data_IF_820749275482
#
_entry.id   IF_820749275482
#
_cell.length_a   1.000
_cell.length_b   1.000
_cell.length_c   1.000
_cell.angle_alpha   90.00
_cell.angle_beta   90.00
_cell.angle_gamma   90.00
#
_symmetry.space_group_name_H-M   'P 1'
#
loop_
_entity.id
_entity.type
_entity.pdbx_description
1 polymer ?
#
# COMPACT_ATOMS: atom_id res chain seq x y z
N UNK A 1 -49.40 -53.39 37.11
CA UNK A 1 -48.93 -52.56 37.21
C UNK A 1 -47.54 -53.30 36.17
N UNK A 2 -47.71 -52.93 35.42
CA UNK A 2 -48.01 -52.18 34.04
C UNK A 2 -47.38 -50.70 34.13
N UNK A 3 -45.94 -50.60 33.00
CA UNK A 3 -45.77 -49.58 32.97
C UNK A 3 -44.42 -49.03 33.17
N UNK A 4 -43.26 -49.69 32.62
CA UNK A 4 -41.65 -48.79 33.05
C UNK A 4 -40.99 -49.26 31.55
N UNK A 5 -41.47 -50.56 30.96
CA UNK A 5 -40.72 -51.27 29.81
C UNK A 5 -40.93 -50.40 28.92
N UNK A 6 -41.47 -49.77 28.74
CA UNK A 6 -41.58 -48.49 27.35
C UNK A 6 -41.10 -47.22 26.83
N UNK A 7 -40.29 -47.09 27.90
CA UNK A 7 -39.88 -45.78 27.60
C UNK A 7 -38.02 -45.41 27.01
N UNK A 8 -37.50 -46.81 26.90
CA UNK A 8 -36.07 -47.10 26.65
C UNK A 8 -35.96 -47.52 25.11
N UNK A 9 -37.29 -47.67 24.39
CA UNK A 9 -37.41 -48.09 22.60
C UNK A 9 -37.50 -46.68 21.95
N UNK A 10 -37.84 -46.04 22.43
CA UNK A 10 -38.34 -44.70 21.59
C UNK A 10 -37.09 -43.73 21.76
N UNK A 11 -35.64 -43.76 22.19
CA UNK A 11 -34.82 -42.29 22.30
C UNK A 11 -33.87 -43.12 20.62
N UNK A 12 -34.08 -44.90 20.74
CA UNK A 12 -33.31 -45.40 19.73
C UNK A 12 -33.85 -45.14 18.22
N UNK A 13 -34.41 -44.65 17.83
CA UNK A 13 -35.53 -44.54 16.63
C UNK A 13 -35.55 -43.63 15.93
N UNK A 14 -34.51 -42.50 16.71
CA UNK A 14 -34.62 -41.13 15.69
C UNK A 14 -33.55 -40.13 15.65
N UNK A 15 -32.32 -41.26 15.35
CA UNK A 15 -31.00 -41.09 14.87
C UNK A 15 -30.22 -41.66 14.07
N UNK A 16 -31.21 -42.34 12.95
CA UNK A 16 -30.76 -43.55 12.20
C UNK A 16 -31.66 -42.95 11.14
N UNK A 17 -32.10 -41.86 11.11
CA UNK A 17 -32.74 -40.67 9.55
C UNK A 17 -32.05 -39.60 9.35
N UNK A 18 -30.75 -39.55 9.16
CA UNK A 18 -30.37 -38.23 8.30
C UNK A 18 -28.65 -39.18 7.32
N UNK A 19 -28.55 -40.20 7.18
CA UNK A 19 -27.67 -41.01 6.02
C UNK A 19 -28.49 -41.43 5.05
N UNK A 20 -28.47 -40.69 4.10
CA UNK A 20 -28.74 -41.56 2.50
C UNK A 20 -30.45 -40.81 2.18
N UNK A 21 -30.08 -39.75 1.52
CA UNK A 21 -30.99 -39.51 0.34
C UNK A 21 -30.40 -38.00 0.09
N UNK A 22 -29.41 -38.07 -1.26
CA UNK A 22 -29.38 -37.18 -2.09
C UNK A 22 -27.83 -37.20 -2.43
N UNK A 23 -27.68 -38.59 -3.29
CA UNK A 23 -26.96 -38.61 -4.27
C UNK A 23 -27.60 -38.88 -5.47
N UNK A 24 -27.72 -38.16 -6.84
CA UNK A 24 -27.15 -38.65 -7.92
C UNK A 24 -28.35 -37.73 -8.77
N UNK A 25 -27.27 -36.81 -9.87
CA UNK A 25 -28.30 -36.24 -11.10
C UNK A 25 -27.90 -34.91 -10.72
N UNK A 26 -26.96 -34.18 -11.15
CA UNK A 26 -26.49 -34.05 -12.90
C UNK A 26 -24.90 -33.83 -12.94
N UNK A 27 -23.94 -34.34 -12.94
CA UNK A 27 -22.41 -34.30 -13.63
C UNK A 27 -22.51 -33.02 -14.87
N UNK A 28 -22.23 -31.96 -14.58
CA UNK A 28 -21.61 -30.89 -15.53
C UNK A 28 -21.83 -29.54 -14.57
N UNK A 29 -20.92 -29.70 -13.57
CA UNK A 29 -20.62 -28.45 -13.51
C UNK A 29 -18.93 -28.48 -13.09
N UNK A 30 -18.45 -28.60 -14.24
CA UNK A 30 -16.96 -28.58 -14.60
C UNK A 30 -17.21 -27.23 -15.58
N UNK A 31 -16.59 -25.76 -15.72
CA UNK A 31 -15.95 -24.69 -16.45
C UNK A 31 -17.64 -23.93 -15.98
N UNK A 32 -18.00 -23.47 -14.93
CA UNK A 32 -18.48 -21.98 -14.39
C UNK A 32 -18.07 -21.15 -13.65
N UNK A 33 -17.35 -22.06 -12.66
CA UNK A 33 -16.21 -21.11 -11.71
C UNK A 33 -14.59 -20.66 -11.80
N UNK A 34 -14.56 -20.40 -13.35
CA UNK A 34 -13.45 -19.38 -14.11
C UNK A 34 -14.05 -18.15 -14.19
N UNK A 35 -14.99 -17.81 -14.02
CA UNK A 35 -15.78 -16.54 -14.04
C UNK A 35 -15.90 -15.34 -13.34
N UNK A 36 -14.70 -14.59 -13.96
CA UNK A 36 -14.49 -13.38 -12.51
C UNK A 36 -13.77 -13.24 -11.73
N UNK A 37 -12.60 -13.70 -11.67
CA UNK A 37 -11.70 -12.66 -10.65
C UNK A 37 -11.72 -11.36 -10.58
N UNK A 38 -12.46 -10.87 -9.30
CA UNK A 38 -12.74 -9.48 -9.62
C UNK A 38 -10.60 -8.76 -9.69
N UNK A 39 -10.93 -7.20 -10.17
CA UNK A 39 -9.49 -6.71 -10.44
C UNK A 39 -8.97 -6.80 -9.29
N UNK A 40 -9.50 -6.42 -8.19
CA UNK A 40 -8.82 -6.84 -6.95
C UNK A 40 -8.01 -8.41 -6.75
N UNK A 41 -8.79 -9.36 -7.20
CA UNK A 41 -8.14 -10.77 -6.93
C UNK A 41 -7.03 -10.96 -7.98
N UNK A 42 -7.23 -10.05 -9.04
CA UNK A 42 -5.67 -10.28 -10.24
C UNK A 42 -4.60 -9.28 -9.76
N UNK A 43 -4.72 -8.39 -8.61
CA UNK A 43 -3.50 -7.04 -8.23
C UNK A 43 -2.77 -7.73 -7.57
N UNK A 44 -4.04 -8.27 -6.28
CA UNK A 44 -3.78 -8.39 -5.14
C UNK A 44 -3.65 -10.18 -5.32
N UNK A 45 -2.13 -10.84 -5.36
CA UNK A 45 -2.38 -12.27 -5.56
C UNK A 45 -0.96 -12.95 -4.58
N UNK A 46 -0.82 -13.97 -4.12
CA UNK A 46 0.68 -14.38 -3.69
C UNK A 46 1.48 -14.58 -4.52
N UNK A 47 1.57 -14.71 -5.70
CA UNK A 47 2.78 -15.12 -6.92
C UNK A 47 2.56 -14.17 -7.82
N UNK A 48 3.23 -12.87 -7.59
CA UNK A 48 3.87 -11.68 -7.91
C UNK A 48 4.94 -12.61 -8.93
N UNK A 49 5.08 -11.90 -10.10
CA UNK A 49 6.00 -12.77 -11.28
C UNK A 49 7.49 -11.94 -10.78
N UNK A 50 7.69 -11.17 -10.55
CA UNK A 50 8.36 -9.74 -10.33
C UNK A 50 8.29 -8.66 -9.43
N UNK A 51 9.35 -8.36 -8.96
CA UNK A 51 9.03 -6.97 -8.37
C UNK A 51 8.50 -6.08 -8.57
N UNK A 52 8.40 -5.94 -10.07
CA UNK A 52 8.09 -4.34 -11.22
C UNK A 52 6.30 -4.95 -11.04
N UNK A 53 5.94 -6.00 -11.10
CA UNK A 53 4.67 -6.45 -10.90
C UNK A 53 4.00 -6.34 -10.25
N UNK A 54 4.50 -6.61 -8.45
CA UNK A 54 3.83 -6.62 -6.90
C UNK A 54 4.06 -4.88 -7.08
N UNK A 55 5.09 -4.08 -7.69
CA UNK A 55 5.48 -2.14 -7.36
C UNK A 55 3.88 -2.08 -7.76
N UNK A 56 3.96 -2.01 -9.59
CA UNK A 56 3.00 -2.08 -10.21
C UNK A 56 1.19 -1.77 -9.75
N UNK A 57 1.37 -3.35 -9.46
CA UNK A 57 0.16 -3.90 -8.57
C UNK A 57 -0.12 -2.83 -7.33
N UNK A 58 0.30 -2.59 -6.64
CA UNK A 58 0.36 -1.85 -5.58
C UNK A 58 0.08 -0.32 -5.86
N UNK A 59 0.42 0.25 -6.24
CA UNK A 59 0.12 1.50 -7.19
C UNK A 59 -1.36 1.37 -7.88
N UNK A 60 -1.54 0.85 -8.59
CA UNK A 60 -2.70 0.90 -9.09
C UNK A 60 -3.93 -0.04 -7.91
N UNK A 61 -3.52 -0.52 -6.97
CA UNK A 61 -4.44 -0.97 -5.51
C UNK A 61 -4.82 0.70 -4.86
N UNK A 62 -3.85 1.59 -4.75
CA UNK A 62 -4.07 2.73 -3.97
C UNK A 62 -4.67 3.90 -5.05
N UNK A 63 -5.23 3.40 -6.32
CA UNK A 63 -6.03 4.29 -7.13
C UNK A 63 -7.73 3.58 -7.11
N UNK A 64 -7.55 2.37 -7.10
CA UNK A 64 -8.78 1.65 -7.09
C UNK A 64 -9.47 2.00 -6.01
N UNK A 65 -11.01 1.89 -6.09
CA UNK A 65 -11.90 1.67 -4.88
C UNK A 65 -11.90 0.48 -4.43
N UNK A 66 -11.05 0.61 -3.72
CA UNK A 66 -11.31 -0.94 -2.38
C UNK A 66 -12.18 -1.31 -1.37
N UNK A 67 -12.77 -2.18 -0.82
CA UNK A 67 -13.69 -2.28 0.12
C UNK A 67 -13.42 -2.49 1.06
N UNK A 68 -14.25 -2.38 2.01
CA UNK A 68 -13.53 -2.31 3.51
C UNK A 68 -13.07 -3.33 3.66
N UNK A 69 -13.47 -4.99 3.65
CA UNK A 69 -13.54 -6.27 3.84
C UNK A 69 -11.80 -6.76 3.02
N UNK A 70 -11.30 -5.75 1.70
CA UNK A 70 -10.22 -5.79 0.92
C UNK A 70 -9.08 -4.87 1.67
N UNK A 71 -9.92 -4.19 1.68
CA UNK A 71 -8.74 -3.09 3.34
C UNK A 71 -8.44 -4.22 4.30
N UNK A 72 -9.57 -4.44 4.62
CA UNK A 72 -9.12 -5.35 5.97
C UNK A 72 -7.99 -6.69 6.08
N UNK A 73 -8.40 -7.58 4.96
CA UNK A 73 -7.30 -8.63 3.97
C UNK A 73 -6.15 -7.87 4.29
N UNK A 74 -5.63 -6.31 3.60
CA UNK A 74 -4.63 -6.35 3.37
C UNK A 74 -4.02 -5.80 4.58
N UNK A 75 -4.63 -5.15 5.54
CA UNK A 75 -4.45 -4.54 6.67
C UNK A 75 -3.76 -5.55 7.10
N UNK A 76 -4.55 -6.90 7.49
CA UNK A 76 -3.86 -8.51 7.95
C UNK A 76 -2.77 -8.83 7.66
N UNK A 77 -2.68 -8.84 5.73
CA UNK A 77 -1.77 -8.91 6.03
C UNK A 77 0.01 -8.32 6.14
N UNK A 78 0.00 -7.05 6.07
CA UNK A 78 0.95 -5.92 6.37
C UNK A 78 0.82 -5.99 8.01
N UNK A 79 -0.03 -6.50 9.33
CA UNK A 79 1.00 -6.66 10.27
C UNK A 79 1.60 -7.86 10.28
N UNK A 80 1.79 -9.14 9.33
CA UNK A 80 2.19 -10.04 9.41
C UNK A 80 3.79 -9.96 8.15
N UNK A 81 3.78 -8.84 7.41
CA UNK A 81 4.61 -8.15 6.46
C UNK A 81 6.10 -8.45 7.59
N UNK A 82 7.66 -8.90 7.21
CA UNK A 82 8.41 -8.56 7.36
C UNK A 82 9.76 -7.97 6.03
N UNK A 83 9.38 -8.05 5.07
CA UNK A 83 10.40 -7.07 4.08
C UNK A 83 9.78 -5.93 4.00
N UNK A 84 10.91 -4.64 4.43
CA UNK A 84 11.06 -3.44 4.51
C UNK A 84 10.47 -2.82 3.09
N UNK A 85 10.26 -3.17 1.87
CA UNK A 85 9.93 -2.87 0.65
C UNK A 85 8.76 -3.24 0.30
N UNK A 86 7.94 -4.64 0.79
CA UNK A 86 6.67 -4.64 0.48
C UNK A 86 5.69 -3.96 1.84
N UNK A 87 6.11 -3.77 2.98
CA UNK A 87 5.66 -2.76 3.88
C UNK A 87 5.82 -1.51 3.38
N UNK A 88 6.64 -1.27 2.73
CA UNK A 88 6.65 0.74 2.46
C UNK A 88 5.15 0.66 1.14
N UNK A 89 5.19 -0.20 0.10
CA UNK A 89 3.98 -0.07 -0.72
C UNK A 89 2.46 -0.39 0.37
N UNK A 90 2.64 -1.02 1.27
CA UNK A 90 1.40 -1.62 1.83
C UNK A 90 1.06 0.32 2.60
N UNK A 91 2.44 0.80 3.37
CA UNK A 91 1.87 2.06 3.83
C UNK A 91 2.02 3.15 3.17
N UNK A 92 2.19 3.05 1.55
CA UNK A 92 1.41 3.73 0.43
C UNK A 92 0.29 4.37 0.43
N UNK A 93 -0.15 2.62 0.24
CA UNK A 93 -1.84 1.89 -0.24
C UNK A 93 -2.41 2.56 0.69
N UNK A 94 -2.13 2.54 2.03
CA UNK A 94 -3.47 2.45 3.21
C UNK A 94 -2.86 3.84 3.74
N UNK A 95 -1.39 4.61 3.55
CA UNK A 95 -1.81 6.22 3.79
C UNK A 95 -3.09 7.09 2.66
N UNK A 96 -2.71 6.51 1.26
CA UNK A 96 -3.07 7.35 0.23
C UNK A 96 -5.35 7.06 0.60
N UNK A 97 -5.02 5.88 1.08
CA UNK A 97 -6.78 5.61 1.13
C UNK A 97 -7.34 5.68 2.21
N UNK A 98 -6.98 5.41 3.23
CA UNK A 98 -7.66 5.39 4.62
C UNK A 98 -7.26 6.91 5.22
N UNK A 99 -6.46 7.61 4.88
CA UNK A 99 -5.78 9.23 5.91
C UNK A 99 -5.84 9.01 7.00
N UNK A 100 -5.53 7.77 7.59
CA UNK A 100 -4.93 7.37 8.63
C UNK A 100 -3.42 7.70 8.82
N UNK A 101 -3.45 8.59 9.87
CA UNK A 101 -2.36 9.30 9.83
C UNK A 101 -1.15 8.08 10.51
N UNK A 102 -1.31 7.62 10.90
CA UNK A 102 -0.01 6.34 11.47
C UNK A 102 0.38 5.49 9.91
N UNK A 103 -0.41 5.61 8.94
CA UNK A 103 0.16 4.59 7.74
C UNK A 103 1.31 5.59 7.31
N UNK A 104 0.86 7.45 7.12
CA UNK A 104 1.48 8.28 6.34
C UNK A 104 2.63 8.43 7.10
N UNK A 105 2.44 8.55 8.68
CA UNK A 105 4.25 8.60 9.29
C UNK A 105 5.22 7.68 9.18
N UNK A 106 4.64 6.22 9.13
CA UNK A 106 4.97 4.94 8.41
C UNK A 106 5.89 5.22 7.59
N UNK A 107 4.96 5.45 6.29
CA UNK A 107 5.31 5.82 4.95
C UNK A 107 6.30 6.75 4.93
N UNK A 108 6.83 8.10 5.80
CA UNK A 108 7.63 8.79 5.53
C UNK A 108 8.86 8.39 6.27
N UNK A 109 8.45 7.81 7.41
CA UNK A 109 9.71 7.22 8.36
C UNK A 109 10.43 6.30 7.50
N UNK A 110 9.59 5.47 7.07
CA UNK A 110 10.61 4.62 5.52
C UNK A 110 10.75 4.95 4.76
N UNK A 111 10.95 6.17 3.74
CA UNK A 111 10.68 6.76 2.94
C UNK A 111 11.99 7.67 3.34
N UNK A 112 12.17 8.26 4.16
CA UNK A 112 13.51 8.59 5.21
C UNK A 112 14.81 7.93 5.19
N UNK A 113 14.33 6.03 5.74
CA UNK A 113 15.62 5.60 5.86
C UNK A 113 16.08 4.71 4.65
N UNK A 114 14.85 4.12 3.80
CA UNK A 114 15.08 3.93 2.40
C UNK A 114 14.70 4.79 1.41
N UNK A 115 15.45 6.05 0.84
CA UNK A 115 14.69 7.11 0.13
C UNK A 115 14.95 6.47 -1.13
N UNK A 116 16.05 5.53 -1.73
CA UNK A 116 15.49 5.18 -3.24
C UNK A 116 14.97 4.23 -3.63
N UNK A 117 13.92 3.80 -2.56
CA UNK A 117 12.38 3.01 -2.55
C UNK A 117 11.13 4.05 -3.81
N UNK A 118 11.47 5.30 -3.32
CA UNK A 118 10.99 6.67 -4.20
C UNK A 118 11.18 6.50 -5.50
N UNK A 119 12.33 6.22 -5.69
CA UNK A 119 12.20 6.81 -7.34
C UNK A 119 12.88 4.97 -8.16
N UNK A 120 13.82 4.34 -7.51
CA UNK A 120 14.05 2.63 -8.39
C UNK A 120 12.73 1.75 -7.69
N UNK A 121 11.81 2.18 -7.84
CA UNK A 121 10.56 1.20 -7.47
C UNK A 121 10.18 0.81 -8.94
N UNK A 122 10.94 -0.18 -9.20
CA UNK A 122 10.32 -0.98 -10.92
C UNK A 122 8.78 -0.84 -10.94
N UNK A 123 8.22 -0.10 -12.01
CA UNK A 123 7.28 -0.40 -12.01
C UNK A 123 6.63 -0.09 -13.89
N UNK A 124 5.82 -0.48 -14.23
CA UNK A 124 5.05 -0.48 -15.74
C UNK A 124 4.31 0.45 -15.58
N UNK A 125 3.63 1.22 -14.38
CA UNK A 125 2.90 2.53 -13.92
C UNK A 125 2.97 3.52 -15.04
N UNK A 126 2.58 3.70 -15.77
CA UNK A 126 2.58 4.94 -17.42
C UNK A 126 2.51 6.20 -16.40
N UNK A 127 3.76 6.96 -15.99
CA UNK A 127 3.99 8.18 -15.17
C UNK A 127 4.70 8.98 -15.61
N UNK A 128 4.72 10.48 -15.68
CA UNK A 128 5.74 11.17 -15.77
C UNK A 128 6.36 10.87 -14.59
N UNK A 129 5.88 10.56 -13.23
CA UNK A 129 6.93 10.63 -12.37
C UNK A 129 6.92 9.46 -11.53
N UNK A 130 7.25 8.88 -10.28
CA UNK A 130 6.81 7.82 -9.34
C UNK A 130 5.94 8.10 -8.53
N UNK A 131 4.75 7.88 -8.71
CA UNK A 131 3.28 8.12 -7.46
C UNK A 131 3.86 8.24 -6.27
N UNK A 132 5.15 7.31 -5.45
CA UNK A 132 5.68 7.08 -4.81
C UNK A 132 5.99 8.15 -3.95
N UNK A 133 6.82 9.01 -4.97
CA UNK A 133 7.32 10.13 -4.67
C UNK A 133 6.62 11.22 -5.12
N UNK A 134 5.47 11.32 -5.56
CA UNK A 134 4.56 12.52 -5.74
C UNK A 134 3.69 11.88 -4.55
N UNK A 135 3.49 11.28 -3.82
CA UNK A 135 2.86 10.91 -2.60
C UNK A 135 4.02 11.86 -1.40
N UNK A 136 5.43 11.40 -1.93
CA UNK A 136 5.91 12.16 -0.47
C UNK A 136 6.13 13.64 -0.79
N UNK A 137 6.06 14.37 -2.25
CA UNK A 137 5.92 15.57 -2.21
C UNK A 137 4.45 16.24 -1.37
N UNK A 138 3.38 15.20 -1.36
CA UNK A 138 2.31 15.66 -1.13
C UNK A 138 2.17 16.24 0.21
N UNK A 139 3.33 14.77 0.85
CA UNK A 139 3.22 14.97 2.55
C UNK A 139 3.70 16.46 2.73
N UNK A 140 4.44 16.88 2.11
CA UNK A 140 5.74 18.00 1.97
C UNK A 140 5.19 19.33 2.89
N UNK A 141 3.64 19.26 2.34
CA UNK A 141 2.52 20.77 3.00
C UNK A 141 2.87 20.96 4.65
N UNK A 142 2.59 19.62 4.86
CA UNK A 142 2.42 19.18 6.99
C UNK A 142 2.91 18.49 7.33
N UNK A 143 4.18 18.45 6.58
CA UNK A 143 5.03 16.74 7.39
C UNK A 143 6.53 17.37 7.04
N UNK A 144 7.23 17.92 8.23
CA UNK A 144 9.05 18.30 7.96
C UNK A 144 9.74 17.10 7.55
N UNK A 145 9.79 15.96 8.15
CA UNK A 145 10.28 14.43 7.98
C UNK A 145 9.80 14.35 6.07
N UNK A 146 8.84 14.74 5.89
CA UNK A 146 8.75 14.46 4.30
C UNK A 146 9.43 15.67 3.41
N UNK A 147 9.73 17.00 3.87
CA UNK A 147 10.93 18.18 3.56
C UNK A 147 12.01 17.50 3.56
N UNK A 148 12.55 16.96 4.61
CA UNK A 148 14.07 16.38 5.01
C UNK A 148 14.32 15.24 4.18
N UNK A 149 13.16 14.06 3.56
CA UNK A 149 13.55 13.07 3.01
C UNK A 149 13.65 13.72 1.60
N UNK A 150 13.24 14.81 1.22
CA UNK A 150 13.07 15.21 -0.27
C UNK A 150 14.62 16.50 -0.14
N UNK A 151 15.01 16.84 0.81
CA UNK A 151 16.31 17.14 0.47
C UNK A 151 17.24 16.27 0.46
N UNK A 152 16.86 15.20 1.27
CA UNK A 152 17.74 14.31 1.28
C UNK A 152 18.15 13.55 -0.24
N UNK A 153 17.27 13.48 -0.79
CA UNK A 153 17.17 12.31 -2.13
C UNK A 153 18.04 13.60 -3.30
N UNK A 154 18.34 14.53 -2.75
CA UNK A 154 19.09 15.68 -3.68
C UNK A 154 20.63 15.48 -3.21
N UNK A 155 21.01 15.51 -1.70
CA UNK A 155 22.22 15.02 -1.80
C UNK A 155 22.67 13.60 -1.78
N UNK A 156 21.84 12.71 -1.93
CA UNK A 156 22.17 11.00 -2.48
C UNK A 156 22.40 10.87 -3.73
N UNK A 157 21.87 12.43 -4.84
CA UNK A 157 22.05 12.34 -6.10
C UNK A 157 21.00 10.82 -6.90
N UNK A 158 20.13 10.77 -5.93
CA UNK A 158 18.69 10.10 -6.50
C UNK A 158 17.92 10.29 -7.56
N UNK A 159 18.25 11.86 -7.70
CA UNK A 159 16.97 12.69 -8.59
C UNK A 159 17.55 12.58 -9.64
N UNK A 160 17.61 12.16 -10.74
CA UNK A 160 17.72 12.70 -11.84
C UNK A 160 16.42 13.52 -12.85
N UNK A 161 16.69 14.11 -13.91
CA UNK A 161 15.77 14.96 -14.76
C UNK A 161 14.60 15.10 -14.08
N UNK A 162 13.49 14.13 -14.53
CA UNK A 162 12.13 14.91 -14.60
C UNK A 162 12.07 14.53 -12.71
N UNK A 163 12.67 13.30 -12.19
CA UNK A 163 12.44 13.50 -10.38
C UNK A 163 12.85 14.80 -9.80
N UNK A 164 14.26 15.02 -10.58
CA UNK A 164 14.93 16.51 -9.80
C UNK A 164 13.95 17.50 -9.81
N UNK A 165 13.30 17.60 -11.35
CA UNK A 165 12.30 18.92 -11.89
C UNK A 165 11.27 19.11 -10.78
N UNK A 166 10.55 17.64 -10.52
CA UNK A 166 9.69 17.38 -9.30
C UNK A 166 9.59 18.01 -7.89
N UNK A 167 11.16 17.12 -7.62
CA UNK A 167 10.89 17.71 -6.04
C UNK A 167 11.69 19.29 -5.41
N UNK A 168 12.17 19.75 -7.03
CA UNK A 168 12.44 20.86 -7.19
C UNK A 168 11.05 22.15 -6.95
N UNK A 169 10.50 21.77 -7.64
CA UNK A 169 8.60 22.52 -7.81
C UNK A 169 8.23 22.54 -6.52
N UNK A 170 8.16 21.43 -6.19
CA UNK A 170 7.72 21.00 -4.95
C UNK A 170 8.34 22.01 -3.58
N UNK A 171 9.49 22.01 -3.50
CA UNK A 171 10.21 22.16 -2.81
C UNK A 171 10.14 23.84 -2.84
N UNK A 172 10.01 24.20 -3.75
CA UNK A 172 9.95 25.40 -4.55
C UNK A 172 8.48 26.34 -3.81
N UNK A 173 7.48 25.48 -4.06
CA UNK A 173 6.39 26.01 -3.90
C UNK A 173 6.26 26.05 -2.15
N UNK A 174 6.67 25.00 -1.78
CA UNK A 174 6.30 25.02 0.45
C UNK A 174 7.32 26.25 0.55
N UNK A 175 8.58 26.28 -0.10
CA UNK A 175 9.32 27.55 0.08
C UNK A 175 8.91 28.92 -0.34
N UNK A 176 8.01 29.31 -0.52
CA UNK A 176 7.60 30.30 -1.00
C UNK A 176 6.02 30.49 0.05
N UNK A 177 5.42 29.50 0.61
CA UNK A 177 4.61 29.80 1.63
C UNK A 177 5.19 29.80 2.85
N UNK A 178 6.24 29.04 3.32
CA UNK A 178 6.91 29.47 4.52
C UNK A 178 8.77 28.81 4.59
N UNK A 179 8.93 30.30 4.16
CA UNK A 179 10.77 29.99 3.51
C UNK A 179 11.15 29.72 4.93
N UNK A 180 10.69 30.10 6.07
CA UNK A 180 11.89 29.90 7.10
C UNK A 180 12.23 28.28 7.47
N UNK A 181 10.61 28.08 7.54
CA UNK A 181 10.54 26.32 7.59
C UNK A 181 11.55 25.61 7.07
N UNK A 182 11.41 25.69 5.67
CA UNK A 182 11.97 25.10 4.42
C UNK A 182 13.80 25.54 5.12
N UNK A 183 14.35 26.70 5.00
CA UNK A 183 15.40 26.95 5.69
C UNK A 183 16.29 26.79 7.14
N UNK A 184 15.21 26.62 7.74
CA UNK A 184 15.71 25.16 9.44
C UNK A 184 15.96 24.24 8.80
N UNK A 185 15.23 23.66 8.31
CA UNK A 185 15.38 22.27 7.92
C UNK A 185 16.45 22.01 7.14
N UNK A 186 16.80 22.89 5.99
CA UNK A 186 17.89 22.60 5.48
C UNK A 186 19.18 22.87 6.30
N UNK A 187 19.23 23.66 6.91
CA UNK A 187 20.16 24.25 7.81
C UNK A 187 20.73 22.90 8.84
N UNK A 188 19.56 22.24 9.41
CA UNK A 188 19.42 20.94 10.41
C UNK A 188 20.01 19.98 9.62
N UNK A 189 20.07 19.34 8.29
CA UNK A 189 20.23 18.89 7.43
C UNK A 189 22.13 19.35 6.81
N UNK A 190 22.14 20.15 7.50
CA UNK A 190 23.87 21.05 6.74
C UNK A 190 23.83 21.27 5.09
N UNK A 191 22.72 21.91 4.70
CA UNK A 191 22.74 22.32 3.47
C UNK A 191 22.64 23.55 3.68
N UNK A 192 24.22 24.20 3.22
CA UNK A 192 24.46 25.59 2.84
C UNK A 192 23.08 26.47 1.72
N UNK A 193 23.43 28.05 1.83
CA UNK A 193 22.40 28.39 1.10
C UNK A 193 22.23 28.21 -0.61
N UNK A 194 23.46 28.69 -0.71
CA UNK A 194 24.07 27.74 -2.20
C UNK A 194 23.42 26.59 -2.52
N UNK A 195 23.72 25.54 -1.97
CA UNK A 195 22.91 24.09 -2.23
C UNK A 195 21.44 24.15 -1.97
N UNK A 196 21.46 25.04 -1.50
CA UNK A 196 19.52 25.38 -1.24
C UNK A 196 18.52 25.77 -2.33
N UNK A 197 19.78 26.86 -2.50
CA UNK A 197 19.43 27.87 -3.87
C UNK A 197 19.05 26.99 -5.05
N UNK A 198 20.40 26.06 -5.40
CA UNK A 198 20.09 25.39 -6.14
C UNK A 198 18.82 24.37 -6.23
N UNK A 199 18.40 23.55 -5.04
CA UNK A 199 17.06 22.79 -5.09
C UNK A 199 16.27 23.28 -5.59
N UNK A 200 15.76 24.62 -5.24
CA UNK A 200 14.54 25.58 -5.28
C UNK A 200 15.01 26.14 -6.94
N UNK A 201 16.22 25.78 -7.51
CA UNK A 201 15.85 26.69 -8.88
C UNK A 201 15.05 25.06 -9.86
N UNK A 202 13.55 25.82 -10.25
CA UNK A 202 13.35 25.37 -11.17
C UNK A 202 13.51 25.48 -12.54
N UNK A 203 14.27 23.87 -12.74
CA UNK A 203 15.01 23.95 -14.23
C UNK A 203 13.70 23.89 -15.47
#
# INVERSE_FOLDING_TARGET
MSLNYAKNKFILLLLIITTSCINCSCSNIKNRDTQKQGVFEKLYTSNYKSDTDLATSFIILAHLALSVEQMELMRLDYEKETDDKIKFLYEFVFAKRMFDYKYRVAFIDRANKYPELLVKTDSDWISVTSPLLNFLCFCMNDDDKAVETAIKMFQLDLLDGVYATTVSYDLFDQYKIDPRRITSIANKLGIDKKSLDIMLEIP
#
